data_IF_436926371315
#
_entry.id   IF_436926371315
#
_cell.length_a   1.000
_cell.length_b   1.000
_cell.length_c   1.000
_cell.angle_alpha   90.00
_cell.angle_beta   90.00
_cell.angle_gamma   90.00
#
_symmetry.space_group_name_H-M   'P 1'
#
loop_
_entity.id
_entity.type
_entity.pdbx_description
1 polymer ?
#
# COMPACT_ATOMS: atom_id res chain seq x y z
N UNK A 1 -48.84 11.60 41.82
CA UNK A 1 -48.06 10.37 41.62
C UNK A 1 -46.98 10.59 40.23
N UNK A 2 -45.90 10.87 40.35
CA UNK A 2 -45.15 11.25 39.46
C UNK A 2 -43.85 10.47 39.22
N UNK A 3 -43.69 10.00 38.09
CA UNK A 3 -42.67 8.47 37.85
C UNK A 3 -41.85 9.19 37.39
N UNK A 4 -40.65 9.81 38.19
CA UNK A 4 -39.36 10.00 37.43
C UNK A 4 -38.62 9.03 37.13
N UNK A 5 -38.27 8.74 35.51
CA UNK A 5 -37.43 7.87 34.99
C UNK A 5 -35.79 8.76 34.86
N UNK A 6 -35.18 8.04 36.02
CA UNK A 6 -34.30 8.51 36.20
C UNK A 6 -33.24 8.20 34.45
N UNK A 7 -33.19 8.92 33.69
CA UNK A 7 -32.05 8.78 32.79
C UNK A 7 -30.67 8.57 33.00
N UNK A 8 -30.23 7.09 33.06
CA UNK A 8 -29.22 6.70 33.55
C UNK A 8 -28.28 7.80 32.76
N UNK A 9 -27.06 8.69 33.81
CA UNK A 9 -25.80 9.40 32.88
C UNK A 9 -25.01 7.90 32.61
N UNK A 10 -25.15 7.52 31.65
CA UNK A 10 -24.13 6.87 30.71
C UNK A 10 -23.25 8.06 30.35
N UNK A 11 -22.12 7.90 30.74
CA UNK A 11 -20.90 8.61 30.42
C UNK A 11 -21.17 8.35 29.18
N UNK A 12 -21.04 9.50 27.78
CA UNK A 12 -20.62 8.56 26.75
C UNK A 12 -19.36 8.05 26.45
N UNK A 13 -19.50 6.79 26.66
CA UNK A 13 -18.06 5.89 26.47
C UNK A 13 -17.36 6.22 25.26
N UNK A 14 -16.45 6.86 25.34
CA UNK A 14 -15.66 7.82 24.83
C UNK A 14 -15.33 7.01 23.76
N UNK A 15 -14.12 7.30 22.94
CA UNK A 15 -14.60 7.13 21.49
C UNK A 15 -13.51 5.60 21.65
N UNK A 16 -13.14 5.22 22.86
CA UNK A 16 -12.42 3.95 23.32
C UNK A 16 -13.04 2.52 22.08
N UNK A 17 -14.04 2.59 22.21
CA UNK A 17 -14.62 1.43 21.87
C UNK A 17 -14.25 1.20 19.93
N UNK A 18 -13.86 2.14 19.29
CA UNK A 18 -14.22 2.84 18.43
C UNK A 18 -12.67 2.69 17.37
N UNK A 19 -11.69 2.93 17.92
CA UNK A 19 -10.20 3.08 17.44
C UNK A 19 -9.27 2.21 18.15
N UNK A 20 -8.31 1.33 17.77
CA UNK A 20 -6.94 1.01 17.94
C UNK A 20 -5.92 1.51 17.41
N UNK A 21 -4.83 1.43 18.00
CA UNK A 21 -3.69 1.94 18.06
C UNK A 21 -2.13 1.62 18.50
N UNK A 22 -1.91 2.06 18.27
CA UNK A 22 0.03 1.90 19.49
C UNK A 22 0.13 3.36 20.09
N UNK A 23 0.91 3.08 21.13
CA UNK A 23 1.93 4.11 21.85
C UNK A 23 2.84 3.27 21.74
N UNK A 24 3.62 4.29 21.70
CA UNK A 24 5.38 4.13 21.85
C UNK A 24 5.90 5.62 22.93
N UNK A 25 6.99 5.30 23.73
CA UNK A 25 8.45 6.19 24.55
C UNK A 25 9.84 7.01 23.30
N UNK A 26 9.51 7.93 23.51
CA UNK A 26 11.02 8.10 22.64
C UNK A 26 11.79 8.37 23.64
N UNK A 27 11.65 8.02 25.24
CA UNK A 27 13.03 7.57 25.84
C UNK A 27 13.37 6.40 25.87
N UNK A 28 12.82 5.33 25.39
CA UNK A 28 12.71 4.12 25.19
C UNK A 28 13.19 3.54 23.84
N UNK A 29 14.63 2.92 23.82
CA UNK A 29 14.75 2.50 22.61
C UNK A 29 14.57 1.64 22.36
N UNK A 30 13.52 0.86 22.14
CA UNK A 30 12.63 -0.10 21.33
C UNK A 30 11.98 0.23 20.06
N UNK A 31 11.97 -0.86 18.87
CA UNK A 31 10.94 -0.83 18.07
C UNK A 31 9.66 -1.34 18.64
N UNK A 32 9.90 -1.75 19.59
CA UNK A 32 8.69 -2.73 20.14
C UNK A 32 7.30 -1.24 20.40
N UNK A 33 5.87 -1.76 20.19
CA UNK A 33 5.19 -0.52 20.72
C UNK A 33 4.28 -1.40 21.75
N UNK A 34 3.28 -0.58 22.14
CA UNK A 34 2.18 -0.87 23.03
C UNK A 34 0.91 -0.80 22.33
N UNK A 35 -0.16 -1.10 22.60
CA UNK A 35 -1.38 -1.72 21.64
C UNK A 35 -2.12 -0.66 22.39
N UNK A 36 -2.61 0.17 21.84
CA UNK A 36 -3.64 0.86 22.88
C UNK A 36 -5.18 0.92 22.59
N UNK A 37 -6.42 1.21 22.93
CA UNK A 37 -7.76 0.95 22.13
C UNK A 37 -8.21 -0.30 22.55
N UNK A 38 -9.30 -0.83 21.44
CA UNK A 38 -10.12 -1.57 21.96
C UNK A 38 -9.04 -2.97 21.38
N UNK A 39 -9.27 -3.66 22.60
CA UNK A 39 -8.51 -5.34 22.04
C UNK A 39 -8.60 -5.90 20.90
N UNK A 40 -10.27 -5.74 21.03
CA UNK A 40 -10.84 -6.89 19.91
C UNK A 40 -10.47 -5.93 17.78
N UNK A 41 -10.56 -5.02 17.61
CA UNK A 41 -9.70 -3.76 17.23
C UNK A 41 -8.80 -4.67 16.68
N UNK A 42 -7.54 -5.09 17.42
CA UNK A 42 -6.03 -5.26 17.31
C UNK A 42 -6.20 -6.67 16.29
N UNK A 43 -7.48 -7.37 17.13
CA UNK A 43 -7.65 -8.78 16.11
C UNK A 43 -8.45 -8.91 15.12
N UNK A 44 -9.33 -8.20 14.90
CA UNK A 44 -9.94 -7.41 13.77
C UNK A 44 -9.34 -7.02 12.80
N UNK A 45 -9.06 -5.93 13.21
CA UNK A 45 -8.20 -5.32 12.27
C UNK A 45 -9.10 -4.32 11.19
N UNK A 46 -9.44 -4.12 11.15
CA UNK A 46 -10.88 -3.81 10.36
C UNK A 46 -10.34 -2.41 9.03
N UNK A 47 -9.67 -2.16 9.52
CA UNK A 47 -9.09 -1.35 8.23
C UNK A 47 -8.12 -2.12 7.33
N UNK A 48 -7.00 -2.70 8.03
CA UNK A 48 -6.14 -3.83 7.39
C UNK A 48 -7.00 -5.12 6.52
N UNK A 49 -7.95 -5.47 7.07
CA UNK A 49 -8.74 -6.57 6.96
C UNK A 49 -9.37 -6.36 5.23
N UNK A 50 -9.94 -4.51 5.25
CA UNK A 50 -10.24 -4.60 4.28
C UNK A 50 -9.56 -3.91 2.56
N UNK A 51 -8.06 -4.15 3.05
CA UNK A 51 -7.22 -4.20 2.31
C UNK A 51 -7.37 -4.96 0.98
N UNK A 52 -7.34 -4.59 -0.18
CA UNK A 52 -7.67 -6.03 -1.40
C UNK A 52 -6.51 -5.71 -2.45
N UNK A 53 -6.18 -6.71 -3.19
CA UNK A 53 -5.97 -6.59 -4.28
C UNK A 53 -6.91 -6.02 -5.47
N UNK A 54 -6.52 -5.35 -6.19
CA UNK A 54 -7.71 -5.11 -7.57
C UNK A 54 -7.27 -5.04 -8.47
N UNK A 55 -7.96 -5.36 -9.91
CA UNK A 55 -7.24 -4.66 -10.98
C UNK A 55 -7.92 -3.75 -11.49
N UNK A 56 -7.08 -2.83 -11.49
CA UNK A 56 -7.96 -0.87 -11.68
C UNK A 56 -7.44 -0.07 -12.87
N UNK A 57 -8.77 0.75 -13.83
CA UNK A 57 -8.58 1.03 -15.10
C UNK A 57 -7.96 2.22 -14.67
N UNK A 58 -7.71 2.27 -15.95
CA UNK A 58 -6.55 3.80 -16.62
C UNK A 58 -7.86 5.15 -15.69
N UNK A 59 -8.83 4.84 -15.49
CA UNK A 59 -10.01 5.76 -15.20
C UNK A 59 -10.10 5.52 -13.93
N UNK A 60 -9.40 5.01 -13.27
CA UNK A 60 -9.33 4.80 -11.50
C UNK A 60 -11.11 4.15 -11.48
N UNK A 61 -11.07 3.09 -12.08
CA UNK A 61 -12.46 2.11 -11.29
C UNK A 61 -11.83 0.67 -11.66
N UNK A 62 -12.14 0.20 -10.44
CA UNK A 62 -12.10 -1.24 -10.33
C UNK A 62 -12.69 -2.17 -11.21
N UNK A 63 -12.06 -2.99 -12.05
CA UNK A 63 -11.97 -3.84 -12.89
C UNK A 63 -12.62 -5.16 -12.50
N UNK A 64 -12.43 -5.28 -11.65
CA UNK A 64 -12.53 -6.31 -10.38
C UNK A 64 -11.41 -6.84 -9.74
N UNK A 65 -11.72 -7.47 -8.16
CA UNK A 65 -11.01 -7.57 -7.06
C UNK A 65 -10.59 -9.09 -7.38
N UNK A 66 -9.12 -9.28 -6.83
CA UNK A 66 -8.54 -10.92 -7.28
C UNK A 66 -8.74 -11.42 -5.90
N UNK A 67 -8.94 -13.01 -5.83
CA UNK A 67 -8.49 -13.82 -4.88
C UNK A 67 -7.68 -13.55 -3.69
N UNK A 68 -8.25 -13.85 -1.97
CA UNK A 68 -7.08 -13.73 -0.99
C UNK A 68 -6.28 -13.96 -1.16
N UNK A 69 -5.90 -15.21 -1.95
CA UNK A 69 -4.87 -16.23 -1.10
C UNK A 69 -4.27 -16.80 -3.00
N UNK A 70 -5.00 -15.87 -4.07
CA UNK A 70 -4.57 -16.65 -5.67
C UNK A 70 -4.43 -15.41 -6.52
N UNK A 71 -3.89 -14.75 -6.70
CA UNK A 71 -3.68 -13.71 -7.93
C UNK A 71 -4.58 -14.00 -9.17
N UNK A 72 -4.11 -15.15 -9.54
CA UNK A 72 -4.56 -15.73 -11.04
C UNK A 72 -6.02 -15.67 -11.06
N UNK A 73 -7.24 -15.68 -10.44
CA UNK A 73 -8.07 -15.30 -10.08
C UNK A 73 -8.88 -14.31 -9.79
N UNK A 74 -10.08 -14.14 -10.00
CA UNK A 74 -10.63 -12.99 -9.48
C UNK A 74 -11.76 -13.76 -8.12
N UNK A 75 -11.81 -12.68 -7.36
CA UNK A 75 -12.78 -13.06 -6.02
C UNK A 75 -13.95 -13.85 -6.01
N UNK A 76 -14.41 -14.10 -7.56
CA UNK A 76 -15.46 -14.82 -8.34
C UNK A 76 -14.99 -16.18 -8.34
N UNK A 77 -13.96 -16.68 -8.75
CA UNK A 77 -13.34 -18.04 -8.79
C UNK A 77 -12.85 -17.93 -10.26
N UNK A 78 -13.21 -16.91 -11.50
CA UNK A 78 -12.72 -16.80 -12.50
C UNK A 78 -11.37 -16.10 -13.15
N UNK A 79 -10.58 -16.79 -13.78
CA UNK A 79 -9.28 -16.25 -14.28
C UNK A 79 -9.39 -14.31 -14.20
N UNK A 80 -8.34 -14.22 -13.75
CA UNK A 80 -7.69 -12.68 -13.70
C UNK A 80 -6.53 -12.56 -14.71
N UNK A 81 -6.56 -11.59 -15.65
CA UNK A 81 -5.54 -11.12 -16.18
C UNK A 81 -5.01 -9.91 -15.34
N UNK A 82 -3.41 -10.62 -15.25
CA UNK A 82 -2.59 -9.65 -14.90
C UNK A 82 -1.76 -8.83 -15.49
N UNK A 83 -1.84 -8.99 -16.47
CA UNK A 83 -0.72 -8.61 -17.96
C UNK A 83 -0.76 -7.25 -18.42
N UNK A 84 -1.90 -6.29 -17.51
CA UNK A 84 -1.83 -5.45 -18.09
C UNK A 84 -3.80 -5.17 -18.91
N UNK A 85 -3.90 -5.82 -19.39
CA UNK A 85 -5.11 -6.12 -20.15
C UNK A 85 -6.23 -5.68 -19.98
N UNK A 86 -6.40 -6.38 -19.04
CA UNK A 86 -8.05 -5.44 -17.65
C UNK A 86 -7.36 -3.73 -17.39
N UNK A 87 -6.52 -3.68 -16.74
CA UNK A 87 -5.95 -2.56 -15.83
C UNK A 87 -4.59 -3.13 -15.28
N UNK A 88 -4.63 -2.32 -14.29
CA UNK A 88 -3.21 -2.22 -13.54
C UNK A 88 -3.90 -3.48 -12.10
N UNK A 89 -2.51 -3.87 -11.95
CA UNK A 89 -2.91 -4.94 -10.41
C UNK A 89 -2.46 -3.74 -9.30
N UNK A 90 -3.43 -3.69 -8.35
CA UNK A 90 -3.68 -2.57 -7.43
C UNK A 90 -3.31 -2.84 -5.99
N UNK A 91 -3.55 -2.54 -5.48
CA UNK A 91 -3.67 -2.75 -3.57
C UNK A 91 -4.63 -1.69 -2.92
N UNK A 92 -5.44 -1.83 -3.06
CA UNK A 92 -7.03 -0.75 -2.84
C UNK A 92 -6.59 -0.71 -0.88
N UNK A 93 -6.33 0.20 -0.31
CA UNK A 93 -6.09 1.21 0.74
C UNK A 93 -7.82 1.52 1.04
N UNK A 94 -8.40 1.08 2.08
CA UNK A 94 -9.67 1.87 2.34
C UNK A 94 -9.53 3.01 2.97
N UNK A 95 -10.22 4.08 2.80
CA UNK A 95 -10.64 5.60 3.14
C UNK A 95 -11.07 4.99 4.86
N UNK A 96 -10.33 5.93 5.73
CA UNK A 96 -10.30 5.22 7.43
C UNK A 96 -9.60 6.74 8.32
N UNK A 97 -9.90 6.92 9.55
CA UNK A 97 -9.71 7.79 9.90
C UNK A 97 -8.38 7.62 10.74
N UNK A 98 -7.62 8.59 11.07
CA UNK A 98 -5.94 8.47 11.80
C UNK A 98 -5.81 9.63 12.48
N UNK A 99 -5.43 9.24 13.86
CA UNK A 99 -5.13 10.44 14.82
C UNK A 99 -3.57 10.26 15.73
N UNK A 100 -2.91 11.08 15.61
CA UNK A 100 -1.71 11.30 16.34
C UNK A 100 -1.98 12.06 17.66
N UNK A 101 -1.07 12.01 18.54
CA UNK A 101 -1.48 12.18 19.92
C UNK A 101 0.23 12.07 20.37
N UNK A 102 0.45 13.30 21.28
CA UNK A 102 1.65 13.45 21.83
C UNK A 102 1.35 13.76 23.60
N UNK A 103 1.28 13.14 24.23
CA UNK A 103 1.50 13.05 26.11
C UNK A 103 3.06 13.17 26.87
N UNK A 104 3.52 14.55 26.70
CA UNK A 104 4.97 14.26 27.59
C UNK A 104 5.73 13.38 26.48
N UNK A 105 6.67 12.29 26.35
CA UNK A 105 7.61 11.62 25.69
C UNK A 105 6.91 10.28 25.23
N UNK A 106 5.69 10.48 25.52
CA UNK A 106 4.56 9.26 24.96
C UNK A 106 3.92 9.62 23.15
N UNK A 107 4.08 8.74 22.72
CA UNK A 107 3.30 9.19 21.30
C UNK A 107 2.78 8.10 21.25
N UNK A 108 1.37 8.72 19.93
CA UNK A 108 0.51 7.79 19.58
C UNK A 108 -0.45 7.53 18.23
N UNK A 109 -0.41 6.28 18.05
CA UNK A 109 -0.86 6.22 16.08
C UNK A 109 -1.98 6.33 16.25
N UNK A 110 -3.08 6.56 16.24
CA UNK A 110 -4.61 6.21 16.19
C UNK A 110 -5.44 5.75 15.08
N UNK A 111 -6.27 4.09 15.25
CA UNK A 111 -7.08 4.42 13.29
C UNK A 111 -7.96 3.92 13.98
N UNK A 112 -9.30 4.49 13.43
CA UNK A 112 -10.81 3.79 13.24
C UNK A 112 -11.17 4.30 11.47
N UNK A 113 -12.18 3.57 11.99
CA UNK A 113 -13.46 3.96 10.71
C UNK A 113 -14.48 4.55 10.89
N UNK A 114 -14.54 5.69 12.09
CA UNK A 114 -15.34 6.15 12.31
C UNK A 114 -14.40 7.91 12.20
N UNK A 115 -15.45 9.01 12.15
CA UNK A 115 -14.82 10.20 12.23
C UNK A 115 -14.80 10.15 13.94
N UNK A 116 -13.84 10.29 14.47
CA UNK A 116 -13.87 10.05 16.05
C UNK A 116 -13.33 11.82 15.99
N UNK A 117 -13.79 12.58 17.31
CA UNK A 117 -13.00 13.60 17.59
C UNK A 117 -11.54 13.83 17.14
N UNK A 118 -10.79 15.09 16.85
CA UNK A 118 -9.71 14.83 16.81
C UNK A 118 -8.66 13.98 15.89
N UNK A 119 -9.45 12.91 15.38
CA UNK A 119 -9.37 12.06 14.15
C UNK A 119 -9.27 12.84 12.63
N UNK A 120 -8.56 12.48 11.85
CA UNK A 120 -8.54 13.16 10.03
C UNK A 120 -8.13 12.08 9.09
N UNK A 121 -9.44 12.50 8.23
CA UNK A 121 -9.86 11.52 6.96
C UNK A 121 -8.58 11.08 6.44
N UNK A 122 -7.97 9.90 6.47
CA UNK A 122 -7.05 9.02 5.56
C UNK A 122 -8.14 8.71 4.06
N UNK A 123 -7.79 9.34 3.01
CA UNK A 123 -8.44 9.36 1.90
C UNK A 123 -8.26 7.60 1.12
N UNK A 124 -9.17 7.02 0.82
CA UNK A 124 -9.23 5.69 -0.06
C UNK A 124 -8.02 6.04 -1.55
N UNK A 125 -7.03 5.34 -1.23
CA UNK A 125 -5.99 5.45 -2.38
C UNK A 125 -5.94 3.87 -2.56
N UNK A 126 -4.92 3.56 -4.10
CA UNK A 126 -4.29 2.10 -4.72
C UNK A 126 -3.24 2.83 -4.70
N UNK A 127 -2.29 1.65 -4.47
CA UNK A 127 -0.66 1.32 -4.22
C UNK A 127 -0.51 0.27 -5.50
N UNK A 128 0.42 0.45 -6.40
CA UNK A 128 1.35 -0.80 -6.97
C UNK A 128 0.81 -1.58 -6.26
N UNK A 129 0.75 -3.45 -6.66
CA UNK A 129 0.50 -4.33 -6.42
C UNK A 129 1.97 -5.15 -6.47
N UNK A 130 2.65 -4.51 -7.67
CA UNK A 130 3.71 -4.82 -8.30
C UNK A 130 4.71 -3.50 -8.55
N UNK A 131 6.48 -3.75 -8.11
CA UNK A 131 7.07 -2.98 -8.80
C UNK A 131 7.10 -2.19 -9.96
N UNK A 132 7.47 -1.22 -10.17
CA UNK A 132 6.66 -0.68 -11.68
C UNK A 132 7.30 -1.24 -12.57
N UNK A 133 7.11 -1.64 -13.93
CA UNK A 133 7.47 -2.00 -14.88
C UNK A 133 7.00 -0.34 -16.58
N UNK A 134 8.02 -0.30 -17.15
CA UNK A 134 7.68 0.84 -18.30
C UNK A 134 6.57 -0.20 -19.39
N UNK A 135 5.73 0.10 -19.57
CA UNK A 135 4.37 -0.15 -20.69
C UNK A 135 5.21 0.62 -22.18
N UNK A 136 5.81 0.33 -23.05
CA UNK A 136 5.81 0.79 -24.05
C UNK A 136 5.33 0.13 -25.22
N UNK A 137 4.21 0.00 -25.10
CA UNK A 137 3.09 -0.40 -26.36
C UNK A 137 3.04 0.70 -27.01
N UNK A 138 2.68 2.04 -26.63
CA UNK A 138 2.72 3.17 -27.48
C UNK A 138 4.10 3.93 -26.88
N UNK A 139 5.48 4.18 -27.93
CA UNK A 139 6.55 4.38 -27.86
C UNK A 139 6.55 5.67 -27.51
N UNK A 140 5.64 6.65 -27.94
CA UNK A 140 5.66 8.17 -27.72
C UNK A 140 5.11 8.65 -26.25
N UNK A 141 4.29 7.76 -25.46
CA UNK A 141 3.84 8.09 -24.44
C UNK A 141 4.12 6.64 -23.42
N UNK A 142 5.27 6.67 -23.28
CA UNK A 142 5.36 5.29 -21.84
C UNK A 142 4.52 5.95 -21.02
N UNK A 143 4.44 4.38 -20.09
CA UNK A 143 3.33 4.38 -18.89
C UNK A 143 3.92 3.47 -17.74
N UNK A 144 4.12 4.01 -16.61
CA UNK A 144 4.22 2.68 -15.35
C UNK A 144 2.95 1.61 -15.61
N UNK A 145 3.17 1.15 -15.39
CA UNK A 145 2.66 -0.28 -15.05
C UNK A 145 2.79 -1.27 -13.97
N UNK A 146 1.93 -1.50 -13.56
CA UNK A 146 1.71 -2.98 -12.23
C UNK A 146 1.12 -4.05 -12.85
N UNK A 147 2.24 -4.68 -13.62
CA UNK A 147 1.20 -6.00 -14.53
C UNK A 147 2.75 -6.72 -14.34
N UNK A 148 2.38 -8.40 -14.46
CA UNK A 148 2.90 -9.70 -15.02
C UNK A 148 3.04 -9.64 -16.07
N UNK A 149 4.42 -8.48 -16.67
CA UNK A 149 3.89 -9.17 -17.66
C UNK A 149 5.86 -9.34 -19.01
N UNK A 150 5.49 -10.18 -19.48
CA UNK A 150 7.43 -10.48 -19.97
C UNK A 150 7.22 -10.16 -21.84
N UNK A 151 6.48 -9.83 -22.53
CA UNK A 151 6.68 -8.92 -23.30
C UNK A 151 7.83 -7.81 -23.38
N UNK A 152 8.22 -8.24 -25.18
CA UNK A 152 9.34 -6.91 -25.11
C UNK A 152 8.68 -5.40 -24.78
N UNK A 153 7.43 -5.13 -25.19
CA UNK A 153 6.38 -3.61 -24.73
C UNK A 153 6.96 -3.65 -23.14
N UNK A 154 7.22 -4.37 -22.22
CA UNK A 154 7.31 -4.16 -20.70
C UNK A 154 8.61 -3.86 -20.06
N UNK A 155 9.51 -3.62 -20.97
CA UNK A 155 11.39 -3.96 -20.24
C UNK A 155 10.96 -2.51 -19.09
N UNK A 156 12.12 -2.87 -18.05
CA UNK A 156 12.42 -2.07 -17.69
C UNK A 156 13.16 -0.74 -17.99
N UNK A 157 13.55 0.22 -17.51
CA UNK A 157 14.96 1.17 -17.70
C UNK A 157 14.56 2.18 -18.35
N UNK A 158 15.36 3.14 -18.69
CA UNK A 158 15.18 4.69 -19.47
C UNK A 158 14.42 4.00 -20.86
N UNK A 159 13.89 4.71 -21.64
CA UNK A 159 13.55 4.53 -23.25
C UNK A 159 14.37 5.02 -24.03
N UNK A 160 15.68 4.07 -23.82
CA UNK A 160 16.48 4.01 -25.03
C UNK A 160 17.16 2.95 -25.93
N UNK A 161 17.22 3.50 -26.99
CA UNK A 161 17.69 2.22 -28.09
C UNK A 161 18.70 1.32 -27.13
N UNK A 162 18.81 0.42 -27.17
CA UNK A 162 20.57 -0.58 -26.78
C UNK A 162 20.42 -1.09 -25.02
N UNK A 163 19.17 -0.45 -24.31
CA UNK A 163 19.17 -1.10 -23.36
C UNK A 163 18.62 -2.47 -23.03
N UNK A 164 18.51 -3.05 -24.31
CA UNK A 164 17.74 -3.93 -24.15
C UNK A 164 18.20 -5.68 -23.78
N UNK A 165 19.77 -5.87 -23.38
CA UNK A 165 20.16 -7.04 -23.07
C UNK A 165 21.08 -7.15 -22.46
N UNK A 166 21.18 -6.21 -21.28
CA UNK A 166 22.05 -6.47 -19.83
C UNK A 166 20.91 -5.93 -18.68
N UNK A 167 21.38 -6.35 -17.59
CA UNK A 167 20.58 -5.99 -16.40
C UNK A 167 19.49 -4.88 -16.33
N UNK A 168 19.22 -3.79 -17.21
CA UNK A 168 18.49 -2.94 -16.91
C UNK A 168 16.83 -3.08 -17.84
N UNK A 169 16.97 -3.73 -18.42
CA UNK A 169 16.17 -4.00 -19.98
C UNK A 169 15.64 -5.37 -19.91
N UNK A 170 15.82 -6.56 -18.83
CA UNK A 170 15.54 -7.86 -18.48
C UNK A 170 13.76 -8.08 -18.47
N UNK A 171 13.33 -8.65 -19.46
CA UNK A 171 11.93 -9.44 -19.03
C UNK A 171 11.31 -9.62 -18.40
N UNK A 172 9.90 -8.64 -17.33
CA UNK A 172 9.88 -9.11 -16.06
C UNK A 172 10.06 -8.53 -15.04
N UNK A 173 11.09 -7.75 -15.39
CA UNK A 173 11.86 -7.01 -13.87
C UNK A 173 11.29 -5.04 -13.95
N UNK A 174 11.69 -4.95 -12.90
CA UNK A 174 11.24 -3.69 -12.29
C UNK A 174 12.08 -2.36 -13.12
N UNK A 175 10.74 -1.76 -13.10
CA UNK A 175 11.90 -0.41 -14.32
C UNK A 175 12.96 -0.02 -13.12
N UNK A 176 14.46 0.52 -13.93
CA UNK A 176 15.63 1.04 -13.30
C UNK A 176 16.38 1.96 -14.45
N UNK A 177 17.07 2.69 -13.45
CA UNK A 177 18.15 3.53 -14.16
C UNK A 177 17.42 4.67 -15.32
N UNK A 178 15.89 5.15 -14.97
CA UNK A 178 14.88 5.77 -15.00
C UNK A 178 15.02 7.26 -14.16
N UNK A 179 15.34 8.36 -14.78
CA UNK A 179 14.94 9.44 -14.22
C UNK A 179 13.79 9.82 -12.96
N UNK A 180 13.94 10.78 -12.46
CA UNK A 180 12.44 10.80 -11.51
C UNK A 180 11.45 11.74 -12.32
N UNK A 181 11.54 12.04 -13.06
CA UNK A 181 10.89 13.00 -14.44
C UNK A 181 10.32 12.27 -15.40
N UNK A 182 11.03 11.03 -15.37
CA UNK A 182 10.52 10.48 -16.61
C UNK A 182 9.81 9.76 -15.85
N UNK A 183 9.86 8.98 -14.43
CA UNK A 183 9.12 8.51 -13.46
C UNK A 183 7.48 8.62 -13.58
N UNK A 184 7.80 10.26 -13.09
CA UNK A 184 6.62 10.57 -12.83
C UNK A 184 5.79 11.13 -13.80
N UNK A 185 6.52 11.26 -15.08
CA UNK A 185 5.63 11.90 -16.30
C UNK A 185 5.00 10.17 -16.79
N UNK A 186 5.65 9.04 -16.75
CA UNK A 186 4.88 7.76 -17.50
C UNK A 186 4.02 7.04 -16.13
N UNK A 187 4.15 7.66 -14.92
CA UNK A 187 3.19 7.47 -14.06
C UNK A 187 1.58 8.32 -14.26
N UNK A 188 1.76 9.83 -14.67
CA UNK A 188 0.80 10.06 -15.27
C UNK A 188 0.24 9.97 -16.62
N UNK A 189 1.53 9.63 -17.59
CA UNK A 189 0.99 9.32 -18.54
C UNK A 189 -0.58 8.48 -18.57
N UNK A 190 -0.80 7.80 -17.49
CA UNK A 190 -1.53 6.52 -17.37
C UNK A 190 -2.94 6.81 -17.55
N UNK A 191 -3.37 8.41 -16.51
CA UNK A 191 -5.13 8.17 -16.35
C UNK A 191 -4.70 10.14 -16.90
N UNK A 192 -5.86 10.69 -16.83
CA UNK A 192 -5.78 12.19 -16.95
C UNK A 192 -4.97 12.65 -15.53
N UNK A 193 -4.01 13.18 -15.87
CA UNK A 193 -2.58 13.71 -15.15
C UNK A 193 -3.46 14.90 -14.56
N UNK A 194 -3.33 14.94 -12.97
CA UNK A 194 -3.44 16.30 -12.39
C UNK A 194 -4.69 16.83 -12.21
N UNK A 195 -5.70 16.68 -12.32
CA UNK A 195 -6.38 17.39 -11.69
C UNK A 195 -6.58 17.44 -10.48
N UNK A 196 -6.30 18.32 -9.39
CA UNK A 196 -6.02 17.89 -8.06
C UNK A 196 -6.38 17.09 -6.83
N UNK A 197 -4.77 16.20 -6.72
CA UNK A 197 -4.30 15.11 -6.52
C UNK A 197 -5.02 13.68 -6.75
N UNK A 198 -6.19 13.62 -7.53
CA UNK A 198 -7.21 12.59 -8.22
C UNK A 198 -5.81 12.18 -9.33
N UNK A 199 -5.59 11.42 -9.46
CA UNK A 199 -5.05 10.36 -10.54
C UNK A 199 -3.36 9.39 -10.25
N UNK A 200 -3.38 8.78 -11.69
CA UNK A 200 -1.70 8.29 -11.01
C UNK A 200 -0.69 8.79 -10.75
N UNK A 201 0.11 8.53 -10.07
CA UNK A 201 1.74 8.98 -9.90
C UNK A 201 2.42 8.24 -9.43
N UNK A 202 3.61 8.54 -9.40
CA UNK A 202 4.82 7.56 -8.61
C UNK A 202 4.02 7.48 -7.09
N UNK A 203 4.65 6.67 -6.45
CA UNK A 203 4.18 6.31 -4.72
C UNK A 203 5.02 8.09 -4.16
N UNK A 204 3.75 8.53 -3.39
CA UNK A 204 3.71 9.68 -2.78
C UNK A 204 3.60 9.69 -1.23
N UNK A 205 4.31 10.34 -0.10
CA UNK A 205 4.81 10.42 1.30
C UNK A 205 3.64 10.14 1.58
N UNK A 206 2.48 10.76 1.57
CA UNK A 206 1.04 10.46 1.76
C UNK A 206 0.50 9.07 2.11
N UNK A 207 0.67 8.39 0.62
CA UNK A 207 0.21 6.86 0.69
C UNK A 207 1.51 5.94 1.65
N UNK A 208 2.80 6.32 1.18
CA UNK A 208 3.84 5.46 2.05
C UNK A 208 3.62 5.71 3.68
N UNK A 209 3.57 7.08 4.17
CA UNK A 209 3.26 7.04 5.69
C UNK A 209 1.97 6.45 5.87
N UNK A 210 0.77 6.63 5.22
CA UNK A 210 -0.33 5.33 5.55
C UNK A 210 0.16 3.82 5.26
N UNK A 211 0.45 3.51 4.58
CA UNK A 211 1.22 2.19 4.37
C UNK A 211 2.05 1.65 5.73
N UNK A 212 2.59 2.92 5.95
CA UNK A 212 3.67 2.50 7.36
C UNK A 212 3.16 2.55 8.32
N UNK A 213 2.31 3.54 8.89
CA UNK A 213 1.23 3.28 10.00
C UNK A 213 0.47 2.25 9.93
N UNK A 214 -0.12 1.90 9.21
CA UNK A 214 -1.30 0.68 9.25
C UNK A 214 -0.12 -0.55 9.32
N UNK A 215 1.10 -0.43 8.80
CA UNK A 215 1.80 -1.62 9.19
C UNK A 215 2.40 -1.46 10.95
N UNK A 216 2.61 -0.36 11.49
CA UNK A 216 3.22 -0.31 12.71
C UNK A 216 2.17 -0.72 13.61
N UNK A 217 1.04 -0.52 13.52
CA UNK A 217 -0.50 -0.85 14.17
C UNK A 217 -0.80 -2.05 13.93
N UNK A 218 -0.64 -2.21 13.07
CA UNK A 218 -1.21 -3.86 13.04
C UNK A 218 0.20 -5.03 13.82
N UNK A 219 1.00 -4.76 13.52
CA UNK A 219 2.63 -5.83 14.19
C UNK A 219 3.04 -5.23 15.54
N UNK A 220 2.61 -4.12 15.87
CA UNK A 220 2.89 -2.98 16.68
C UNK A 220 4.62 -2.81 17.12
N UNK A 221 4.69 -2.57 15.93
CA UNK A 221 6.80 -2.63 15.83
C UNK A 221 7.15 -1.47 14.86
N UNK A 222 8.13 -1.16 14.55
CA UNK A 222 8.60 0.11 14.01
C UNK A 222 9.51 -1.02 13.18
N UNK A 223 9.86 -2.49 13.49
CA UNK A 223 10.99 -2.59 12.78
C UNK A 223 10.29 -3.65 11.65
N UNK A 224 9.86 -2.99 10.64
CA UNK A 224 9.05 -3.69 9.48
C UNK A 224 10.06 -5.04 8.88
N UNK A 225 11.11 -5.37 9.20
CA UNK A 225 12.03 -6.89 8.79
C UNK A 225 11.45 -8.03 10.09
N UNK A 226 10.79 -7.55 11.01
CA UNK A 226 10.26 -8.36 12.04
C UNK A 226 9.50 -9.45 11.73
N UNK A 227 8.16 -8.85 11.37
CA UNK A 227 6.97 -9.56 10.56
C UNK A 227 7.49 -10.15 9.58
N UNK A 228 8.50 -10.72 9.17
CA UNK A 228 9.04 -11.55 7.19
C UNK A 228 9.92 -12.39 7.75
N UNK A 229 10.67 -11.97 9.09
CA UNK A 229 11.74 -13.36 9.28
C UNK A 229 12.20 -13.69 8.39
N UNK A 230 13.00 -12.92 7.49
CA UNK A 230 13.28 -13.06 6.07
C UNK A 230 14.87 -13.54 6.57
N UNK A 231 15.70 -14.71 6.37
CA UNK A 231 16.84 -14.89 6.00
C UNK A 231 17.68 -13.79 5.21
N UNK A 232 18.76 -13.20 5.26
CA UNK A 232 19.55 -12.47 4.51
C UNK A 232 19.86 -13.78 2.93
N UNK A 233 20.37 -13.00 2.17
CA UNK A 233 21.16 -13.53 1.01
C UNK A 233 22.59 -13.49 1.64
N UNK A 234 23.38 -14.98 1.21
CA UNK A 234 24.56 -15.12 1.20
C UNK A 234 25.39 -13.72 1.41
N UNK A 235 25.56 -12.99 0.84
CA UNK A 235 25.70 -11.52 0.34
C UNK A 235 25.07 -10.51 1.84
N UNK A 236 24.02 -10.72 2.63
CA UNK A 236 23.66 -10.52 3.24
C UNK A 236 23.05 -8.92 2.94
N UNK A 237 21.76 -9.34 1.73
CA UNK A 237 20.79 -8.84 1.31
C UNK A 237 19.42 -9.69 1.36
N UNK A 238 18.33 -8.68 1.83
CA UNK A 238 17.51 -9.67 1.98
C UNK A 238 16.52 -9.30 0.72
N UNK A 239 16.15 -10.25 0.34
CA UNK A 239 15.57 -10.20 -1.19
C UNK A 239 14.46 -9.53 -1.09
N UNK A 240 14.34 -8.31 -2.04
CA UNK A 240 13.17 -6.82 -1.95
C UNK A 240 14.02 -5.70 -2.98
N UNK A 241 14.14 -5.82 -4.06
CA UNK A 241 14.46 -4.65 -4.73
C UNK A 241 15.29 -4.37 -5.21
N UNK A 242 16.54 -4.98 -5.18
CA UNK A 242 17.54 -4.52 -5.72
C UNK A 242 17.80 -4.76 -7.37
N UNK A 243 17.92 -3.76 -8.05
CA UNK A 243 17.88 -3.91 -9.64
C UNK A 243 18.72 -4.54 -10.18
N UNK A 244 20.07 -5.30 -9.41
CA UNK A 244 21.13 -5.55 -10.03
C UNK A 244 20.98 -7.78 -9.29
N UNK A 245 20.64 -8.16 -8.73
CA UNK A 245 20.65 -9.18 -7.58
C UNK A 245 19.06 -10.12 -8.11
N UNK A 246 17.76 -9.64 -8.31
CA UNK A 246 16.82 -10.49 -8.97
C UNK A 246 16.75 -11.00 -10.19
N UNK A 247 17.34 -11.93 -10.24
CA UNK A 247 16.82 -13.31 -11.30
C UNK A 247 15.77 -14.03 -11.58
N UNK A 248 14.80 -14.04 -10.56
CA UNK A 248 14.29 -14.86 -11.01
C UNK A 248 12.61 -13.74 -9.99
N UNK A 249 11.60 -13.38 -10.86
CA UNK A 249 10.48 -13.23 -10.59
C UNK A 249 9.17 -14.36 -9.27
N UNK A 250 9.84 -15.39 -9.45
CA UNK A 250 9.12 -16.46 -9.11
C UNK A 250 8.90 -16.45 -7.47
N UNK A 251 10.28 -16.17 -7.14
CA UNK A 251 10.35 -16.25 -5.43
C UNK A 251 9.69 -15.15 -5.02
N UNK A 252 8.73 -14.64 -5.53
CA UNK A 252 7.89 -13.26 -4.67
C UNK A 252 6.23 -13.64 -4.59
N UNK A 253 5.98 -14.66 -4.61
CA UNK A 253 4.83 -15.51 -4.44
C UNK A 253 4.55 -15.68 -3.16
#
# INVERSE_FOLDING_TARGET
MGLLIGVGNTKPTFPYDYYYGIEWDSNVASSACTRIGRPELHVSLPIQSKMRRCVLRDNGTVAYYLHANDSTKRDTGAAAKLDGTDGQVMVEIPAHYRKFEVDGTKFRCLLSEHALPGFHLVQLAYRSAYEAAVDRTVSATPKLASVVNTSTAFRGGNNTAGWDGTYRSLLGMPATSISLTNFRKYARNRGNAGKNGAGWNCDVYEVQKTCWWLYAVEYANFNCQLAYNAEPTSEGYKQGGLSQGVTNMSDWD
#
